data_IF_276164965698
#
_entry.id   IF_276164965698
#
_cell.length_a   1.000
_cell.length_b   1.000
_cell.length_c   1.000
_cell.angle_alpha   90.00
_cell.angle_beta   90.00
_cell.angle_gamma   90.00
#
_symmetry.space_group_name_H-M   'P 1'
#
loop_
_entity.id
_entity.type
_entity.pdbx_description
1 polymer ?
#
# COMPACT_ATOMS: atom_id res chain seq x y z
N UNK A 1 35.20 52.81 -24.99
CA UNK A 1 35.25 52.96 -26.64
C UNK A 1 34.39 51.35 -27.39
N UNK A 2 33.07 51.76 -27.54
CA UNK A 2 32.54 52.64 -28.93
C UNK A 2 33.28 51.63 -30.46
N UNK A 3 32.41 51.23 -30.83
CA UNK A 3 32.54 51.14 -32.13
C UNK A 3 32.19 49.73 -32.74
N UNK A 4 31.65 48.98 -33.72
CA UNK A 4 30.92 49.22 -34.92
C UNK A 4 30.28 48.23 -35.71
N UNK A 5 29.75 47.70 -36.04
CA UNK A 5 28.76 47.21 -36.93
C UNK A 5 29.35 47.77 -38.60
N UNK A 6 29.96 46.52 -39.40
CA UNK A 6 29.11 46.99 -40.39
C UNK A 6 28.71 45.71 -41.32
N UNK A 7 27.33 45.47 -42.21
CA UNK A 7 26.78 44.60 -42.83
C UNK A 7 27.13 44.95 -44.78
N UNK A 8 27.44 43.86 -44.87
CA UNK A 8 26.83 44.19 -46.40
C UNK A 8 25.95 42.82 -47.12
N UNK A 9 24.98 42.97 -47.91
CA UNK A 9 23.93 42.14 -48.31
C UNK A 9 23.81 42.29 -50.16
N UNK A 10 23.89 42.12 -50.49
CA UNK A 10 23.51 41.63 -52.02
C UNK A 10 22.36 39.96 -52.35
N UNK A 11 21.19 40.14 -52.50
CA UNK A 11 20.30 40.39 -53.60
C UNK A 11 20.73 39.44 -54.77
N UNK A 12 19.52 38.45 -55.37
CA UNK A 12 17.99 38.72 -55.28
C UNK A 12 17.44 37.54 -56.04
N UNK A 13 15.85 37.04 -56.23
CA UNK A 13 15.20 36.53 -57.73
C UNK A 13 14.74 34.94 -56.90
N UNK A 14 13.19 35.68 -56.80
CA UNK A 14 12.22 35.75 -57.56
C UNK A 14 11.57 34.26 -57.73
N UNK A 15 10.55 34.16 -57.46
CA UNK A 15 9.78 32.78 -58.48
C UNK A 15 8.66 31.91 -57.59
N UNK A 16 7.54 32.52 -56.80
CA UNK A 16 6.00 31.96 -56.75
C UNK A 16 5.47 31.89 -57.40
N UNK A 17 4.24 30.80 -57.98
CA UNK A 17 3.16 31.08 -58.14
C UNK A 17 2.47 29.71 -57.51
N UNK A 18 1.54 30.81 -56.52
CA UNK A 18 -0.05 30.20 -56.44
C UNK A 18 -0.55 29.09 -56.31
N UNK A 19 -1.65 29.27 -55.05
CA UNK A 19 -2.84 28.47 -54.45
C UNK A 19 -3.39 26.89 -54.62
N UNK A 20 -3.58 26.50 -53.29
CA UNK A 20 -4.23 25.99 -52.81
C UNK A 20 -5.26 24.96 -53.17
N UNK A 21 -6.13 23.97 -52.86
CA UNK A 21 -5.75 23.36 -51.72
C UNK A 21 -5.53 21.50 -51.56
N UNK A 22 -5.77 21.04 -50.45
CA UNK A 22 -6.38 19.87 -49.97
C UNK A 22 -5.76 18.86 -49.99
N UNK A 23 -5.60 18.02 -48.84
CA UNK A 23 -5.16 16.47 -48.40
C UNK A 23 -3.95 16.08 -47.88
N UNK A 24 -3.86 16.00 -46.47
CA UNK A 24 -3.03 15.13 -45.63
C UNK A 24 -3.43 13.92 -45.94
N UNK A 25 -2.18 13.16 -45.63
CA UNK A 25 -3.20 11.32 -45.01
C UNK A 25 -1.25 11.42 -44.46
N UNK A 26 -1.29 10.99 -43.71
CA UNK A 26 -1.28 9.13 -42.41
C UNK A 26 0.52 9.20 -42.04
N UNK A 27 0.81 9.42 -40.62
CA UNK A 27 2.13 8.60 -40.04
C UNK A 27 0.88 7.69 -39.08
N UNK A 28 1.30 6.46 -39.36
CA UNK A 28 0.77 5.35 -38.23
C UNK A 28 1.68 5.64 -37.14
N UNK A 29 1.15 5.68 -36.08
CA UNK A 29 0.01 4.18 -35.16
C UNK A 29 0.85 3.56 -34.94
N UNK A 30 1.62 3.37 -33.52
CA UNK A 30 1.78 2.52 -32.45
C UNK A 30 1.06 2.42 -31.41
N UNK A 31 0.04 1.71 -31.35
CA UNK A 31 -0.93 1.75 -29.66
C UNK A 31 -0.28 1.88 -29.23
N UNK A 32 -1.28 3.35 -28.76
CA UNK A 32 -2.40 3.71 -27.26
C UNK A 32 -2.92 2.32 -26.76
N UNK A 33 -2.88 1.87 -25.34
CA UNK A 33 -3.81 1.11 -24.75
C UNK A 33 -4.87 1.75 -24.36
N UNK A 34 -5.94 1.41 -24.70
CA UNK A 34 -7.07 2.01 -24.66
C UNK A 34 -7.57 2.06 -23.08
N UNK A 35 -7.65 3.45 -22.39
CA UNK A 35 -8.28 3.38 -21.47
C UNK A 35 -9.89 3.12 -21.25
N UNK A 36 -10.29 1.61 -21.05
CA UNK A 36 -11.33 1.70 -20.91
C UNK A 36 -11.96 1.90 -20.11
N UNK A 37 -13.16 3.07 -20.83
CA UNK A 37 -14.31 3.72 -19.88
C UNK A 37 -15.28 2.33 -19.93
N UNK A 38 -15.23 1.50 -19.04
CA UNK A 38 -16.50 0.84 -18.54
C UNK A 38 -16.96 1.90 -17.15
N UNK A 39 -18.10 2.61 -17.81
CA UNK A 39 -19.49 2.79 -17.51
C UNK A 39 -19.97 1.65 -16.98
N UNK A 40 -19.72 0.81 -15.43
CA UNK A 40 -20.74 -0.72 -15.43
C UNK A 40 -21.60 0.28 -14.21
N UNK A 41 -22.96 0.74 -14.54
CA UNK A 41 -23.74 0.70 -12.86
C UNK A 41 -23.59 -0.81 -12.72
N UNK A 42 -22.84 -1.23 -11.84
CA UNK A 42 -22.93 -2.15 -10.99
C UNK A 42 -23.92 -1.70 -9.55
N UNK A 43 -24.97 -2.04 -9.44
CA UNK A 43 -26.27 -1.56 -8.73
C UNK A 43 -25.32 -1.85 -7.44
N UNK A 44 -25.15 -0.71 -6.87
CA UNK A 44 -24.20 -0.23 -4.98
C UNK A 44 -25.77 -0.78 -4.39
N UNK A 45 -25.64 -1.52 -4.62
CA UNK A 45 -26.62 -2.31 -3.13
C UNK A 45 -26.62 -2.17 -1.65
N UNK A 46 -27.01 -0.85 -1.42
CA UNK A 46 -27.12 0.07 0.17
C UNK A 46 -27.48 -1.38 0.33
N UNK A 47 -26.66 -1.55 2.06
CA UNK A 47 -27.45 -2.27 3.08
C UNK A 47 -27.84 -1.50 4.41
N UNK A 48 -28.15 -2.09 5.12
CA UNK A 48 -28.08 -1.06 6.74
C UNK A 48 -27.39 -1.98 7.38
N UNK A 49 -26.20 -1.73 7.89
CA UNK A 49 -25.34 -2.23 8.90
C UNK A 49 -25.30 -1.63 10.01
N UNK A 50 -24.53 -2.46 10.90
CA UNK A 50 -24.66 -2.30 12.77
C UNK A 50 -23.16 -1.34 12.32
N UNK A 51 -23.23 -0.43 13.65
CA UNK A 51 -21.89 0.77 13.59
C UNK A 51 -20.77 -0.01 13.31
N UNK A 52 -20.11 0.14 12.31
CA UNK A 52 -18.55 0.21 12.16
C UNK A 52 -17.83 0.62 13.23
N UNK A 53 -18.34 1.72 13.85
CA UNK A 53 -16.95 2.77 14.71
C UNK A 53 -16.83 1.76 16.14
N UNK A 54 -16.98 0.43 16.33
CA UNK A 54 -16.60 -0.32 17.10
C UNK A 54 -15.14 -0.97 16.57
N UNK A 55 -14.04 -0.66 17.70
CA UNK A 55 -12.98 -1.45 17.66
C UNK A 55 -11.52 -0.50 18.07
N UNK A 56 -10.37 -0.47 18.09
CA UNK A 56 -9.46 0.33 18.44
C UNK A 56 -8.91 1.08 17.88
N UNK A 57 -8.97 2.61 18.00
CA UNK A 57 -8.37 3.41 16.75
C UNK A 57 -7.24 4.14 17.34
N UNK A 58 -6.81 5.16 17.02
CA UNK A 58 -5.60 5.72 16.66
C UNK A 58 -5.12 6.47 15.90
N UNK A 59 -5.07 7.86 16.46
CA UNK A 59 -4.24 8.86 15.61
C UNK A 59 -3.15 9.63 15.81
N UNK A 60 -2.44 8.21 16.34
CA UNK A 60 -0.73 8.19 16.54
C UNK A 60 -0.46 7.88 15.24
N UNK A 61 1.01 8.36 14.75
CA UNK A 61 2.23 8.01 13.34
C UNK A 61 3.23 8.02 14.04
N UNK A 62 3.64 7.11 14.29
CA UNK A 62 4.88 7.37 14.58
C UNK A 62 6.42 7.09 13.86
N UNK A 63 6.38 6.51 12.26
CA UNK A 63 7.02 7.04 11.57
C UNK A 63 6.33 6.37 10.47
N UNK A 64 7.18 5.84 9.22
CA UNK A 64 6.57 5.46 7.77
C UNK A 64 6.76 3.86 8.41
N UNK A 65 7.09 3.50 8.97
CA UNK A 65 7.00 1.73 9.49
C UNK A 65 5.83 1.08 10.17
N UNK A 66 5.20 2.41 10.21
CA UNK A 66 3.73 1.94 11.14
C UNK A 66 2.32 2.15 10.17
N UNK A 67 3.22 2.53 8.65
CA UNK A 67 2.15 2.06 8.03
C UNK A 67 1.62 1.12 7.69
N UNK A 68 0.38 0.68 7.10
CA UNK A 68 0.75 -1.06 6.57
C UNK A 68 -0.57 -0.85 5.14
N UNK A 69 -0.32 -0.59 3.72
CA UNK A 69 -0.72 -0.64 2.70
C UNK A 69 -1.61 0.91 2.46
N UNK A 70 -2.27 1.24 1.62
CA UNK A 70 -2.98 2.43 0.71
C UNK A 70 -3.63 2.70 1.52
N UNK A 71 -4.46 2.20 2.62
CA UNK A 71 -5.84 2.65 3.40
C UNK A 71 -4.78 3.63 4.29
N UNK A 72 -3.49 3.13 5.12
CA UNK A 72 -2.75 4.10 5.96
C UNK A 72 -1.85 5.09 5.35
N UNK A 73 -1.21 5.18 3.98
CA UNK A 73 -0.77 5.67 3.24
C UNK A 73 -1.83 6.87 2.87
N UNK A 74 -3.16 6.94 2.71
CA UNK A 74 -4.41 7.74 2.10
C UNK A 74 -4.73 8.52 3.48
N UNK A 75 -4.60 7.68 4.85
CA UNK A 75 -5.08 8.58 6.18
C UNK A 75 -4.08 9.55 6.31
N UNK A 76 -2.95 9.14 6.45
CA UNK A 76 -1.57 10.18 6.36
C UNK A 76 -1.77 11.28 5.50
N UNK A 77 -1.79 10.96 4.17
CA UNK A 77 -1.79 12.19 3.30
C UNK A 77 -3.10 13.27 2.77
N UNK A 78 -4.61 12.01 3.53
CA UNK A 78 -5.35 13.45 4.06
C UNK A 78 -6.21 13.59 4.85
N UNK A 79 -4.61 13.93 5.93
CA UNK A 79 -4.89 14.27 7.70
C UNK A 79 -5.36 15.67 7.36
N UNK A 80 -6.02 16.13 8.47
CA UNK A 80 -6.49 17.83 8.20
C UNK A 80 -5.45 18.58 8.55
N UNK A 81 -5.36 19.47 7.69
CA UNK A 81 -3.43 20.48 8.18
C UNK A 81 -4.46 21.90 9.29
N UNK A 82 -5.30 21.84 9.51
CA UNK A 82 -5.45 22.85 10.46
C UNK A 82 -6.22 22.26 12.19
N UNK A 83 -5.07 21.28 12.56
CA UNK A 83 -5.37 21.20 13.92
C UNK A 83 -7.07 21.44 14.58
N UNK A 84 -8.11 20.44 13.69
CA UNK A 84 -9.66 20.93 13.66
C UNK A 84 -9.82 20.58 15.07
N UNK A 85 -10.82 21.21 16.09
CA UNK A 85 -11.22 21.00 17.10
C UNK A 85 -12.21 19.90 17.37
N UNK A 86 -11.39 19.07 18.06
CA UNK A 86 -11.63 17.49 18.33
C UNK A 86 -13.31 17.15 18.83
N UNK A 87 -14.13 18.18 19.53
CA UNK A 87 -14.99 17.90 19.47
C UNK A 87 -16.20 17.69 18.22
N UNK A 88 -15.55 18.60 17.16
CA UNK A 88 -15.76 18.94 16.16
C UNK A 88 -15.55 17.74 14.75
N UNK A 89 -14.14 17.56 15.25
CA UNK A 89 -13.58 16.67 14.09
C UNK A 89 -12.55 15.54 14.23
N UNK A 90 -13.04 14.34 13.90
CA UNK A 90 -12.28 13.08 14.22
C UNK A 90 -11.59 12.19 13.27
N UNK A 91 -10.06 12.50 13.04
CA UNK A 91 -9.49 11.45 11.74
C UNK A 91 -9.01 10.24 12.85
N UNK A 92 -8.95 9.10 12.66
CA UNK A 92 -8.40 8.24 12.92
C UNK A 92 -8.30 6.69 12.12
N UNK A 93 -7.53 6.07 12.29
CA UNK A 93 -7.44 4.76 11.80
C UNK A 93 -7.38 3.65 12.99
N UNK A 94 -7.78 2.12 12.59
CA UNK A 94 -8.06 1.03 13.60
C UNK A 94 -6.33 0.56 13.78
N UNK A 95 -6.34 0.20 15.03
CA UNK A 95 -4.59 -0.62 15.41
C UNK A 95 -4.62 -1.54 14.72
N UNK A 96 -5.27 -2.28 14.28
CA UNK A 96 -5.17 -3.22 13.16
C UNK A 96 -4.90 -3.02 11.17
N UNK A 97 -4.68 -1.73 11.38
CA UNK A 97 -3.97 -0.99 10.10
C UNK A 97 -5.94 -1.48 8.94
N UNK A 98 -7.16 -1.72 9.61
CA UNK A 98 -7.82 -2.29 8.40
C UNK A 98 -9.14 -1.48 8.00
N UNK A 99 -9.16 0.11 8.90
CA UNK A 99 -10.35 1.05 8.67
C UNK A 99 -9.07 2.22 8.68
N UNK A 100 -10.05 2.89 8.29
CA UNK A 100 -10.12 4.36 8.79
C UNK A 100 -11.33 5.47 8.97
N UNK A 101 -11.38 6.02 10.02
CA UNK A 101 -12.73 6.83 10.22
C UNK A 101 -12.48 8.13 10.12
N UNK A 102 -13.70 9.15 9.76
CA UNK A 102 -13.85 10.35 9.97
C UNK A 102 -15.04 10.53 10.32
N UNK A 103 -15.16 11.44 11.35
CA UNK A 103 -16.32 12.43 12.32
C UNK A 103 -16.37 13.42 11.76
N UNK A 104 -17.26 14.13 11.63
CA UNK A 104 -17.56 15.67 11.42
C UNK A 104 -18.94 15.89 11.85
N UNK A 105 -18.76 17.22 12.52
CA UNK A 105 -20.05 18.13 12.48
C UNK A 105 -20.16 19.39 11.47
N UNK A 106 -21.32 19.91 11.29
CA UNK A 106 -21.74 20.45 10.30
C UNK A 106 -21.73 21.72 11.52
N UNK A 107 -20.78 22.95 11.07
CA UNK A 107 -20.70 24.17 11.54
C UNK A 107 -19.24 24.44 12.19
N UNK A 108 -18.19 23.28 11.93
CA UNK A 108 -16.88 23.05 11.98
C UNK A 108 -16.19 22.49 10.68
N UNK A 109 -15.71 22.02 10.49
CA UNK A 109 -14.90 21.00 9.35
C UNK A 109 -16.00 19.86 8.95
N UNK A 110 -16.51 19.99 7.80
CA UNK A 110 -17.64 19.18 7.03
C UNK A 110 -16.99 17.99 6.81
N UNK A 111 -15.58 17.63 6.85
CA UNK A 111 -14.75 16.59 6.25
C UNK A 111 -14.99 16.44 4.44
N UNK A 112 -15.29 17.66 3.96
CA UNK A 112 -15.54 17.05 2.25
C UNK A 112 -14.02 16.91 1.72
N UNK A 113 -13.09 17.54 2.27
CA UNK A 113 -12.07 17.75 1.35
C UNK A 113 -11.12 16.39 2.03
N UNK A 114 -11.03 16.11 2.90
CA UNK A 114 -11.04 14.83 3.58
C UNK A 114 -11.43 13.68 2.98
N UNK A 115 -12.88 13.58 2.46
CA UNK A 115 -13.43 12.32 1.98
C UNK A 115 -13.05 12.29 0.57
N UNK A 116 -13.04 13.81 -0.15
CA UNK A 116 -12.22 13.42 -1.74
C UNK A 116 -11.14 13.32 -2.15
N UNK A 117 -9.87 13.86 -0.74
CA UNK A 117 -8.89 13.31 -0.88
C UNK A 117 -8.61 11.74 -1.17
N UNK A 118 -9.57 11.22 0.34
CA UNK A 118 -9.47 9.37 0.62
C UNK A 118 -10.08 9.10 -0.79
N UNK A 119 -11.14 9.28 -1.65
CA UNK A 119 -11.76 8.76 -2.72
C UNK A 119 -10.88 8.52 -4.05
N UNK A 120 -9.47 10.10 -3.84
CA UNK A 120 -8.61 10.33 -4.81
C UNK A 120 -7.43 9.22 -4.56
N UNK A 121 -7.08 8.86 -3.32
CA UNK A 121 -5.93 8.02 -3.14
C UNK A 121 -5.72 6.64 -3.64
N UNK A 122 -7.72 6.25 -3.26
CA UNK A 122 -7.79 5.26 -3.19
C UNK A 122 -8.55 4.69 -4.26
N UNK A 123 -8.48 5.22 -5.61
CA UNK A 123 -9.30 5.41 -6.66
C UNK A 123 -10.79 4.86 -6.70
N UNK A 124 -10.84 5.69 -5.56
CA UNK A 124 -12.37 5.22 -5.41
C UNK A 124 -13.49 6.22 -5.71
N UNK A 125 -14.76 6.09 -6.15
CA UNK A 125 -16.02 7.26 -6.32
C UNK A 125 -16.38 8.19 -5.42
N UNK A 126 -16.01 9.28 -5.21
CA UNK A 126 -16.72 10.22 -4.14
C UNK A 126 -18.11 10.61 -4.50
N UNK A 127 -19.01 9.74 -3.46
CA UNK A 127 -20.48 8.98 -3.54
C UNK A 127 -20.59 9.56 -2.16
N UNK A 128 -21.52 10.69 -2.34
CA UNK A 128 -21.97 11.02 -0.45
C UNK A 128 -23.81 10.58 -0.69
N UNK A 129 -23.76 9.54 -0.07
CA UNK A 129 -25.02 9.02 -0.38
C UNK A 129 -25.87 8.46 1.18
N UNK A 130 -25.28 9.76 1.78
CA UNK A 130 -25.82 9.75 3.62
C UNK A 130 -27.04 8.97 3.88
N UNK A 131 -27.48 8.66 4.82
CA UNK A 131 -28.67 8.53 5.70
C UNK A 131 -28.58 8.30 6.87
N UNK A 132 -29.66 8.63 7.90
CA UNK A 132 -29.88 8.45 9.05
C UNK A 132 -29.23 7.23 9.64
N UNK A 133 -28.91 6.39 8.67
CA UNK A 133 -28.69 5.24 9.68
C UNK A 133 -27.13 4.58 8.57
N UNK A 134 -26.84 3.88 9.48
CA UNK A 134 -25.23 2.95 8.75
C UNK A 134 -25.85 2.24 7.43
N UNK A 135 -24.74 2.71 6.37
CA UNK A 135 -25.27 2.70 5.15
C UNK A 135 -23.90 1.28 4.45
N UNK A 136 -23.53 0.73 3.73
CA UNK A 136 -22.62 0.17 3.54
C UNK A 136 -22.07 0.41 1.65
N UNK A 137 -21.50 0.58 1.05
CA UNK A 137 -21.21 0.43 -0.48
C UNK A 137 -19.64 0.23 -0.78
N UNK A 138 -19.46 -0.79 -1.54
CA UNK A 138 -18.24 -1.52 -1.76
C UNK A 138 -18.11 -1.38 -3.19
N UNK A 139 -16.73 -0.94 -2.86
CA UNK A 139 -15.83 -0.17 -4.02
C UNK A 139 -14.28 -0.81 -4.40
N UNK A 140 -14.78 -2.23 -4.94
CA UNK A 140 -13.35 -2.82 -5.22
C UNK A 140 -13.20 -3.73 -3.77
N UNK A 141 -11.76 -3.37 -3.62
CA UNK A 141 -10.66 -3.45 -2.66
C UNK A 141 -11.24 -2.67 -1.15
N UNK A 142 -12.38 -1.38 -0.97
CA UNK A 142 -12.44 -0.89 -0.02
C UNK A 142 -14.19 -1.24 0.14
N UNK A 143 -14.78 -1.41 1.11
CA UNK A 143 -16.33 -1.06 1.44
C UNK A 143 -15.92 0.48 2.40
N UNK A 144 -17.03 0.72 1.56
CA UNK A 144 -17.25 2.56 2.31
C UNK A 144 -18.59 2.42 3.98
N UNK A 145 -18.91 2.82 4.89
CA UNK A 145 -19.47 3.22 5.47
C UNK A 145 -19.72 4.33 6.03
N UNK A 146 -20.96 4.71 5.89
CA UNK A 146 -21.24 6.17 5.90
C UNK A 146 -22.91 6.05 6.33
N UNK A 147 -22.94 7.81 7.24
CA UNK A 147 -24.08 7.83 8.32
C UNK A 147 -23.86 9.33 7.85
N UNK A 148 -25.25 10.05 8.09
CA UNK A 148 -25.36 11.38 8.81
C UNK A 148 -26.73 11.18 9.58
N UNK A 149 -25.96 12.46 10.83
CA UNK A 149 -27.30 12.34 11.87
C UNK A 149 -27.27 13.40 12.26
N UNK A 150 -28.22 14.21 11.65
CA UNK A 150 -28.43 15.56 11.79
C UNK A 150 -27.33 16.41 11.17
N UNK A 151 -26.57 17.32 11.58
CA UNK A 151 -25.44 17.63 11.40
C UNK A 151 -24.06 17.01 11.38
N UNK A 152 -24.05 15.86 12.09
CA UNK A 152 -22.87 15.38 11.84
C UNK A 152 -22.83 13.82 11.34
N UNK A 153 -21.80 14.04 9.72
CA UNK A 153 -21.31 12.84 9.26
C UNK A 153 -20.32 12.25 9.72
N UNK A 154 -20.66 10.15 9.55
CA UNK A 154 -19.20 9.50 9.47
C UNK A 154 -19.44 9.07 8.47
N UNK A 155 -18.11 8.42 8.48
CA UNK A 155 -17.55 8.00 7.06
C UNK A 155 -16.57 6.40 7.85
N UNK A 156 -16.15 5.60 7.65
CA UNK A 156 -15.54 4.63 7.71
C UNK A 156 -14.76 4.10 6.26
N UNK A 157 -14.26 4.23 6.12
CA UNK A 157 -12.66 3.11 4.64
C UNK A 157 -12.80 2.31 5.28
N UNK A 158 -12.42 1.06 4.76
CA UNK A 158 -12.31 -0.43 5.14
C UNK A 158 -11.80 -1.04 4.18
N UNK A 159 -10.83 -2.27 4.10
CA UNK A 159 -10.37 -2.95 3.80
C UNK A 159 -11.23 -4.07 3.30
N UNK A 160 -12.06 -4.48 2.06
CA UNK A 160 -13.19 -5.24 1.66
C UNK A 160 -12.91 -6.87 2.30
N UNK A 161 -14.24 -7.98 3.06
CA UNK A 161 -13.54 -8.90 3.32
C UNK A 161 -13.06 -9.85 2.25
N UNK A 162 -12.83 -9.78 0.99
CA UNK A 162 -12.48 -10.16 0.27
C UNK A 162 -10.76 -10.04 0.24
N UNK A 163 -10.42 -8.76 0.37
CA UNK A 163 -8.98 -8.58 0.89
C UNK A 163 -8.18 -9.26 2.10
N UNK A 164 -9.22 -9.06 2.91
CA UNK A 164 -8.70 -9.52 4.49
C UNK A 164 -8.85 -11.18 4.39
N UNK A 165 -9.62 -11.55 3.38
CA UNK A 165 -9.42 -13.29 3.38
C UNK A 165 -8.02 -13.61 2.45
N UNK A 166 -7.87 -12.37 1.30
CA UNK A 166 -6.51 -12.80 0.58
C UNK A 166 -5.87 -12.85 1.59
N UNK A 167 -5.31 -11.93 2.46
CA UNK A 167 -4.03 -11.76 3.47
C UNK A 167 -4.16 -12.86 4.78
N UNK A 168 -5.23 -13.36 4.54
CA UNK A 168 -5.01 -14.77 5.91
C UNK A 168 -5.23 -16.02 5.32
N UNK A 169 -4.05 -16.45 5.92
CA UNK A 169 -3.56 -17.83 5.89
C UNK A 169 -4.22 -18.87 7.02
N UNK A 170 -4.30 -19.87 5.95
CA UNK A 170 -4.29 -21.01 7.89
C UNK A 170 -3.70 -22.64 7.52
N UNK A 171 -3.09 -22.72 8.32
CA UNK A 171 -2.52 -24.04 8.60
C UNK A 171 -3.46 -25.18 9.12
N UNK A 172 -3.18 -26.30 9.36
CA UNK A 172 -3.76 -27.22 10.20
C UNK A 172 -3.81 -26.96 11.77
N UNK A 173 -3.25 -25.74 11.99
CA UNK A 173 -3.09 -25.53 13.79
C UNK A 173 -3.20 -24.40 14.02
N UNK A 174 -3.11 -23.45 12.93
CA UNK A 174 -3.28 -21.70 13.45
C UNK A 174 -2.57 -21.12 11.85
N UNK A 175 -3.53 -19.95 12.40
CA UNK A 175 -3.45 -18.79 11.58
C UNK A 175 -2.84 -17.91 11.22
N UNK A 176 -1.92 -17.33 10.06
CA UNK A 176 -1.64 -15.61 10.40
C UNK A 176 -2.04 -14.87 9.03
N UNK A 177 -2.22 -13.57 9.50
CA UNK A 177 -2.99 -12.47 9.12
C UNK A 177 -1.49 -11.97 8.27
N UNK A 178 -1.62 -11.55 7.26
CA UNK A 178 -0.41 -11.00 6.89
C UNK A 178 -0.72 -9.25 6.36
N UNK A 179 0.16 -8.41 6.04
CA UNK A 179 0.30 -7.03 6.08
C UNK A 179 -0.69 -6.72 4.46
N UNK A 180 -1.45 -5.48 4.99
CA UNK A 180 -2.33 -5.14 3.54
C UNK A 180 -1.42 -4.44 2.35
N UNK A 181 -0.27 -4.02 3.35
CA UNK A 181 0.74 -3.41 1.43
C UNK A 181 1.28 -5.10 1.08
N UNK A 182 0.96 -5.89 1.50
CA UNK A 182 1.47 -7.35 0.41
C UNK A 182 0.25 -8.00 -0.52
N UNK A 183 -1.21 -6.68 -0.25
CA UNK A 183 -2.24 -7.33 -1.20
C UNK A 183 -1.83 -7.51 -2.65
N UNK A 184 -1.87 -8.41 -3.58
CA UNK A 184 -1.73 -8.36 -4.58
C UNK A 184 -0.05 -8.89 -5.15
N UNK A 185 0.80 -8.31 -4.06
CA UNK A 185 1.84 -8.70 -4.42
C UNK A 185 2.82 -10.18 -4.22
N UNK A 186 1.66 -11.38 -2.95
CA UNK A 186 2.25 -12.45 -2.83
C UNK A 186 1.54 -13.79 -3.00
N UNK A 187 2.31 -14.67 -2.84
CA UNK A 187 1.85 -15.98 -3.27
C UNK A 187 2.40 -16.65 -1.76
N UNK A 188 0.88 -17.98 -1.33
CA UNK A 188 1.45 -18.52 0.07
C UNK A 188 0.94 -19.46 -0.71
N UNK A 189 1.96 -20.91 0.31
CA UNK A 189 1.95 -22.01 0.09
C UNK A 189 1.75 -22.74 1.64
N UNK A 190 1.18 -23.91 1.66
CA UNK A 190 0.97 -24.48 2.88
C UNK A 190 1.53 -26.20 2.95
N UNK A 191 2.13 -26.60 3.36
CA UNK A 191 2.66 -27.77 3.57
C UNK A 191 2.25 -28.29 5.15
N UNK A 192 1.13 -28.72 5.47
CA UNK A 192 0.82 -29.70 6.24
C UNK A 192 0.94 -28.16 7.55
N UNK A 193 1.62 -28.05 8.34
CA UNK A 193 2.08 -27.07 9.41
C UNK A 193 2.73 -26.00 9.18
N UNK A 194 3.32 -25.97 7.98
CA UNK A 194 4.45 -24.98 7.26
C UNK A 194 3.55 -23.56 6.33
N UNK A 195 3.50 -22.74 6.75
CA UNK A 195 3.44 -21.80 5.73
C UNK A 195 4.47 -20.44 5.05
N UNK A 196 4.55 -21.03 4.10
CA UNK A 196 5.50 -19.96 3.01
C UNK A 196 4.86 -18.99 2.32
N UNK A 197 5.32 -17.84 2.53
CA UNK A 197 4.98 -16.78 1.68
C UNK A 197 5.94 -16.09 0.95
N UNK A 198 5.92 -15.95 -0.35
CA UNK A 198 6.97 -15.65 -1.54
C UNK A 198 6.10 -14.36 -2.10
N UNK A 199 7.08 -13.41 -2.81
CA UNK A 199 7.04 -12.60 -3.74
C UNK A 199 6.19 -13.44 -4.81
N UNK A 200 5.03 -12.93 -5.52
CA UNK A 200 4.85 -13.27 -7.04
C UNK A 200 5.35 -13.09 -8.15
N UNK A 201 6.15 -11.96 -8.16
CA UNK A 201 6.85 -11.91 -9.03
C UNK A 201 8.26 -12.45 -9.33
N UNK A 202 8.33 -12.46 -8.16
CA UNK A 202 9.81 -13.66 -7.73
C UNK A 202 9.84 -14.59 -6.89
N UNK A 203 9.00 -16.10 -7.08
CA UNK A 203 8.11 -16.96 -6.44
C UNK A 203 8.99 -17.75 -5.70
N UNK A 204 10.54 -18.10 -6.23
CA UNK A 204 11.67 -18.60 -5.81
C UNK A 204 11.83 -17.79 -4.35
N UNK A 205 11.66 -16.68 -4.12
CA UNK A 205 12.18 -15.52 -2.95
C UNK A 205 11.30 -15.63 -1.91
N UNK A 206 11.06 -16.29 -0.76
CA UNK A 206 10.28 -16.31 0.28
C UNK A 206 10.76 -15.17 1.39
N UNK A 207 9.63 -14.38 1.34
CA UNK A 207 9.56 -13.37 2.01
C UNK A 207 9.76 -13.83 3.57
N UNK A 208 8.87 -14.55 4.03
CA UNK A 208 8.71 -15.32 5.64
C UNK A 208 8.22 -16.79 5.47
N UNK A 209 8.39 -17.80 6.24
CA UNK A 209 7.62 -18.88 6.58
C UNK A 209 7.77 -19.20 8.22
N UNK A 210 6.26 -19.71 8.46
CA UNK A 210 6.20 -19.67 9.65
C UNK A 210 6.01 -21.85 9.77
N UNK A 211 6.30 -22.06 10.67
CA UNK A 211 6.72 -23.45 11.25
C UNK A 211 6.61 -24.00 12.66
N UNK A 212 5.38 -25.16 12.93
CA UNK A 212 5.35 -25.40 14.34
C UNK A 212 6.70 -25.94 14.76
N UNK A 213 7.64 -25.50 15.68
CA UNK A 213 8.72 -25.76 16.36
C UNK A 213 9.09 -24.92 18.18
N UNK A 214 9.43 -26.27 18.84
CA UNK A 214 10.03 -25.58 19.88
C UNK A 214 11.53 -24.98 19.99
N UNK A 215 12.18 -25.26 18.94
CA UNK A 215 13.55 -25.30 18.79
C UNK A 215 14.04 -23.69 19.18
N UNK A 216 15.72 -23.68 19.66
CA UNK A 216 15.94 -22.49 20.33
C UNK A 216 16.99 -22.46 19.45
N UNK A 217 17.25 -22.92 17.92
CA UNK A 217 18.11 -22.85 17.01
C UNK A 217 17.55 -21.09 16.11
N UNK A 218 18.45 -20.34 16.23
CA UNK A 218 18.51 -18.87 15.67
C UNK A 218 19.03 -18.69 14.50
N UNK A 219 19.59 -20.10 13.48
CA UNK A 219 19.94 -19.43 12.37
C UNK A 219 21.21 -18.57 12.72
N UNK A 220 21.20 -17.80 10.87
CA UNK A 220 22.26 -17.33 11.09
C UNK A 220 22.06 -15.45 10.29
N UNK A 221 22.48 -14.32 10.09
CA UNK A 221 22.30 -13.55 9.78
C UNK A 221 21.73 -13.54 8.32
N UNK A 222 22.06 -14.48 7.17
CA UNK A 222 21.02 -13.81 6.44
C UNK A 222 19.55 -14.86 6.65
N UNK A 223 19.32 -15.63 7.20
CA UNK A 223 18.45 -16.73 7.13
C UNK A 223 18.29 -17.16 9.26
N UNK A 224 17.17 -16.76 9.67
CA UNK A 224 16.99 -16.49 11.08
C UNK A 224 15.25 -16.34 11.80
N UNK A 225 15.33 -17.07 12.42
CA UNK A 225 14.29 -16.70 13.56
C UNK A 225 14.00 -15.37 13.94
N UNK A 226 13.05 -14.97 13.56
CA UNK A 226 12.37 -13.39 13.87
C UNK A 226 11.79 -13.67 14.92
N UNK A 227 10.88 -14.59 15.05
CA UNK A 227 9.88 -14.49 16.23
C UNK A 227 9.08 -15.63 16.30
N UNK A 228 9.07 -16.08 17.50
CA UNK A 228 8.25 -17.02 18.24
C UNK A 228 6.61 -16.56 18.94
N UNK A 229 5.81 -17.53 18.73
CA UNK A 229 4.53 -16.83 19.35
C UNK A 229 4.06 -18.34 19.68
N UNK A 230 2.59 -18.00 19.98
CA UNK A 230 1.77 -19.34 20.75
C UNK A 230 0.68 -19.01 20.82
N UNK A 231 0.40 -19.94 19.20
CA UNK A 231 -0.90 -19.90 18.63
C UNK A 231 -1.59 -20.26 19.41
N UNK A 232 -2.37 -20.40 20.47
CA UNK A 232 -3.16 -21.30 21.52
C UNK A 232 -2.21 -21.73 22.13
N UNK A 233 -2.44 -23.84 21.66
CA UNK A 233 -1.71 -24.46 22.45
C UNK A 233 -0.47 -24.71 21.73
N UNK A 234 -0.34 -24.11 20.06
CA UNK A 234 1.25 -24.50 19.10
C UNK A 234 2.21 -23.73 19.05
N UNK A 235 3.15 -23.65 19.53
CA UNK A 235 4.25 -23.15 19.10
C UNK A 235 4.86 -22.81 17.95
N UNK A 236 4.74 -21.64 17.47
CA UNK A 236 4.89 -21.21 16.02
C UNK A 236 6.08 -20.24 15.84
N UNK A 237 7.03 -20.77 15.02
CA UNK A 237 8.32 -19.53 14.59
C UNK A 237 8.02 -19.18 13.10
N UNK A 238 8.38 -17.93 13.45
CA UNK A 238 8.41 -17.07 12.13
C UNK A 238 9.88 -16.62 11.50
N UNK A 239 10.32 -17.26 10.49
CA UNK A 239 11.52 -16.89 10.29
C UNK A 239 11.11 -16.30 8.38
N UNK A 240 12.80 -15.75 8.36
CA UNK A 240 12.84 -15.08 7.10
C UNK A 240 14.32 -15.19 6.70
N UNK A 241 14.59 -14.97 5.15
CA UNK A 241 15.43 -14.96 4.57
C UNK A 241 15.70 -12.78 4.16
N UNK A 242 17.21 -12.75 4.62
CA UNK A 242 16.89 -11.38 4.67
C UNK A 242 17.35 -10.95 3.21
N UNK A 243 16.83 -10.98 1.94
CA UNK A 243 17.63 -11.20 0.63
C UNK A 243 18.84 -9.88 0.40
N UNK A 244 18.56 -8.64 1.06
CA UNK A 244 19.28 -7.62 1.03
C UNK A 244 20.37 -8.28 1.56
N UNK A 245 20.66 -8.61 2.47
CA UNK A 245 22.18 -8.99 3.27
C UNK A 245 22.47 -10.42 2.36
N UNK A 246 22.07 -11.53 2.21
CA UNK A 246 22.56 -12.26 1.28
C UNK A 246 22.60 -12.29 -0.52
N UNK A 247 21.94 -10.94 -0.90
CA UNK A 247 22.20 -10.21 -2.29
C UNK A 247 23.72 -9.45 -1.79
N UNK A 248 23.59 -8.62 -1.02
CA UNK A 248 25.08 -7.81 -0.86
C UNK A 248 26.19 -9.09 -0.81
N UNK A 249 26.12 -9.98 0.08
CA UNK A 249 27.12 -11.21 0.60
C UNK A 249 27.58 -11.97 -0.09
N UNK A 250 26.61 -12.67 -1.39
CA UNK A 250 26.95 -13.04 -2.70
C UNK A 250 26.06 -12.56 -3.71
N UNK A 251 26.31 -11.93 -4.58
CA UNK A 251 25.80 -11.16 -5.66
C UNK A 251 25.26 -11.77 -6.90
N UNK A 252 26.01 -12.89 -6.76
CA UNK A 252 25.19 -14.37 -7.82
C UNK A 252 24.26 -14.79 -7.49
N UNK A 253 23.91 -14.70 -5.78
CA UNK A 253 22.83 -15.59 -5.68
C UNK A 253 21.19 -14.84 -6.37
N UNK A 254 21.22 -13.47 -6.06
CA UNK A 254 20.36 -12.82 -6.54
C UNK A 254 20.47 -11.40 -7.08
N UNK A 255 19.44 -11.32 -8.46
CA UNK A 255 19.71 -10.05 -8.87
C UNK A 255 19.64 -8.62 -8.11
N UNK A 256 20.39 -7.53 -8.49
CA UNK A 256 20.03 -6.35 -7.54
C UNK A 256 18.16 -6.07 -7.61
N UNK A 257 17.84 -5.86 -8.65
CA UNK A 257 16.53 -5.68 -9.26
C UNK A 257 15.68 -6.59 -8.69
N UNK A 258 15.79 -8.14 -8.53
CA UNK A 258 14.74 -9.30 -7.67
C UNK A 258 15.18 -9.06 -5.83
N UNK A 259 16.34 -8.36 -5.59
CA UNK A 259 16.90 -8.18 -4.11
C UNK A 259 15.80 -6.77 -3.89
N UNK A 260 16.03 -5.65 -4.35
CA UNK A 260 15.28 -4.96 -4.38
C UNK A 260 13.31 -5.01 -4.06
N UNK A 261 13.22 -5.41 -5.02
CA UNK A 261 11.61 -5.95 -5.13
C UNK A 261 11.29 -6.25 -3.63
N UNK A 262 11.97 -7.52 -3.46
CA UNK A 262 11.71 -8.52 -2.62
C UNK A 262 12.06 -8.09 -0.69
N UNK A 263 13.22 -6.91 -1.01
CA UNK A 263 13.92 -6.38 0.24
C UNK A 263 12.45 -5.26 0.61
N UNK A 264 11.97 -4.67 -0.76
CA UNK A 264 11.06 -3.61 -0.36
C UNK A 264 9.65 -4.43 0.39
N UNK A 265 9.46 -5.42 -0.24
CA UNK A 265 8.21 -6.08 0.49
C UNK A 265 8.60 -6.51 2.04
N UNK A 266 9.97 -6.89 1.90
CA UNK A 266 10.03 -7.09 3.75
C UNK A 266 10.27 -5.84 4.58
N UNK A 267 10.26 -5.00 4.05
CA UNK A 267 10.38 -3.55 4.57
C UNK A 267 9.16 -2.65 4.99
N UNK A 268 7.72 -2.72 3.86
CA UNK A 268 7.00 -2.37 3.33
C UNK A 268 7.17 -1.15 2.97
N UNK A 269 8.44 -0.71 2.42
CA UNK A 269 8.93 -0.17 1.28
C UNK A 269 9.99 1.41 2.09
N UNK A 270 10.17 0.99 3.31
CA UNK A 270 10.22 2.35 4.64
C UNK A 270 12.04 2.26 4.47
N UNK A 271 12.54 1.06 3.57
CA UNK A 271 14.17 1.41 3.86
C UNK A 271 14.19 0.65 1.93
N UNK A 272 15.20 1.90 1.44
CA UNK A 272 15.96 1.44 0.25
C UNK A 272 16.80 -0.12 -0.05
N UNK A 273 17.10 -0.83 -0.43
CA UNK A 273 17.48 -1.63 -0.75
C UNK A 273 19.16 -1.25 -0.97
N UNK A 274 19.36 -0.08 -1.68
CA UNK A 274 20.76 0.43 -2.26
C UNK A 274 21.38 0.79 -0.37
N UNK A 275 20.52 1.12 0.49
CA UNK A 275 20.99 2.03 1.96
C UNK A 275 21.49 0.83 2.31
N UNK A 276 20.49 -0.37 2.53
CA UNK A 276 21.23 -1.61 3.24
C UNK A 276 22.29 -2.26 2.71
N UNK A 277 22.48 -2.74 1.20
CA UNK A 277 23.34 -2.68 0.81
C UNK A 277 25.06 -2.05 1.37
N UNK A 278 24.44 -0.55 0.60
CA UNK A 278 25.84 0.18 0.98
C UNK A 278 26.36 -0.24 2.63
N UNK A 279 25.07 -0.14 3.65
CA UNK A 279 26.05 0.22 4.89
C UNK A 279 26.70 -1.97 5.06
N UNK A 280 25.84 -2.80 4.44
CA UNK A 280 26.74 -4.39 4.54
C UNK A 280 27.79 -4.18 4.08
N UNK A 281 28.25 -3.90 2.71
CA UNK A 281 29.64 -3.37 2.27
C UNK A 281 30.62 -2.57 2.92
N UNK A 282 30.01 -1.35 3.76
CA UNK A 282 30.91 -1.16 4.60
C UNK A 282 31.07 -1.92 5.96
N UNK A 283 30.57 -3.11 6.14
CA UNK A 283 30.79 -4.16 7.51
C UNK A 283 29.68 -3.31 8.45
N UNK A 284 28.24 -3.03 8.19
CA UNK A 284 27.47 -2.82 8.88
C UNK A 284 26.27 -3.49 8.64
N UNK A 285 25.61 -4.40 9.74
CA UNK A 285 24.93 -5.22 8.83
C UNK A 285 23.47 -4.55 9.79
N UNK A 286 23.58 -3.52 10.69
CA UNK A 286 22.13 -3.36 11.32
C UNK A 286 21.45 -2.99 10.55
N UNK A 287 21.29 -2.20 9.55
CA UNK A 287 20.11 -2.17 8.80
C UNK A 287 19.21 -3.15 8.39
N UNK A 288 19.58 -4.80 8.14
CA UNK A 288 18.68 -5.61 7.46
C UNK A 288 17.62 -5.68 8.64
N UNK A 289 17.67 -5.72 9.63
CA UNK A 289 17.12 -5.60 11.02
C UNK A 289 15.91 -4.60 10.81
N UNK A 290 15.53 -3.49 9.76
CA UNK A 290 14.55 -3.23 9.87
C UNK A 290 13.65 -4.26 9.15
N UNK A 291 13.88 -5.61 8.50
CA UNK A 291 13.42 -6.42 8.05
C UNK A 291 12.40 -7.19 9.19
N UNK A 292 13.51 -7.38 10.13
CA UNK A 292 12.60 -8.09 11.45
C UNK A 292 11.61 -7.25 11.92
N UNK A 293 11.83 -5.79 12.00
CA UNK A 293 10.50 -4.74 13.09
C UNK A 293 9.69 -4.93 11.80
N UNK A 294 9.60 -4.75 10.80
CA UNK A 294 8.02 -4.72 9.47
C UNK A 294 7.64 -5.90 10.02
N UNK A 295 8.39 -7.00 9.61
CA UNK A 295 7.63 -7.93 10.18
C UNK A 295 7.00 -8.31 11.25
N UNK A 296 7.60 -8.15 12.31
CA UNK A 296 6.92 -8.56 13.50
C UNK A 296 5.62 -7.26 14.02
N UNK A 297 5.73 -5.93 13.32
CA UNK A 297 5.03 -5.01 13.72
C UNK A 297 3.28 -5.38 12.98
N UNK A 298 3.48 -6.14 11.84
CA UNK A 298 2.30 -6.42 10.82
C UNK A 298 1.81 -7.53 10.33
N UNK A 299 3.00 -8.99 10.99
CA UNK A 299 2.20 -10.10 11.00
C UNK A 299 1.44 -10.88 12.32
N UNK A 300 0.85 -10.91 12.60
CA UNK A 300 0.04 -11.31 13.22
C UNK A 300 -0.44 -12.93 13.24
N UNK A 301 0.25 -14.05 14.24
CA UNK A 301 -0.04 -15.34 14.12
C UNK A 301 -1.22 -15.57 15.38
N UNK A 302 -2.38 -16.52 15.22
CA UNK A 302 -3.17 -16.64 16.11
C UNK A 302 -3.60 -18.42 16.16
N UNK A 303 -3.45 -18.65 17.10
CA UNK A 303 -4.97 -20.22 17.10
C UNK A 303 -5.89 -20.37 16.07
N UNK A 304 -6.39 -21.24 15.73
CA UNK A 304 -7.76 -21.88 15.56
C UNK A 304 -8.92 -22.35 15.92
#
# INVERSE_FOLDING_TARGET
MVLLVPLIALLASCGTPQSAPTTEPKKQQSSQTPKSNSNTDSNQQKTVVDDPTQGDWTDAYSGPSDLDGELDEAWLDCAPHNAPDPEAFSWKRSTDHSKVWMHATEGGMDGSSQRSCMADELDIADTADLSDSWTVTSLGDYDRYQKRSGNVINIVWQYSDAVKKSLTVESDSYRVTLPYSWHNKITTSVDGSTITVTDREHPKYALCTFRVSDSSNAGDIGTSLIQKYQAGNTPVQMWATRWAFVAASDPASISADDAEDVTDLQTGGTVEYDSISAQIRAGDTSGVFAIDDYLKAHIAVSGL
#
